data_IF_999150002285
#
_entry.id   IF_999150002285
#
_cell.length_a   1.000
_cell.length_b   1.000
_cell.length_c   1.000
_cell.angle_alpha   90.00
_cell.angle_beta   90.00
_cell.angle_gamma   90.00
#
_symmetry.space_group_name_H-M   'P 1'
#
loop_
_entity.id
_entity.type
_entity.pdbx_description
1 polymer ?
#
# COMPACT_ATOMS: atom_id res chain seq x y z
N UNK A 1 17.18 -5.18 -22.56
CA UNK A 1 16.30 -6.54 -22.32
C UNK A 1 14.80 -6.29 -21.98
N UNK A 2 14.62 -5.11 -21.99
CA UNK A 2 13.04 -4.76 -21.31
C UNK A 2 11.58 -5.22 -22.22
N UNK A 3 11.60 -5.49 -23.44
CA UNK A 3 11.04 -6.28 -24.19
C UNK A 3 9.86 -7.16 -24.41
N UNK A 4 9.99 -8.02 -23.13
CA UNK A 4 8.99 -9.05 -22.87
C UNK A 4 8.31 -8.98 -22.08
N UNK A 5 8.10 -7.56 -21.14
CA UNK A 5 7.21 -7.22 -20.16
C UNK A 5 5.89 -6.25 -20.77
N UNK A 6 5.82 -6.42 -22.11
CA UNK A 6 5.48 -5.10 -22.96
C UNK A 6 4.07 -5.74 -23.59
N UNK A 7 4.23 -7.61 -23.45
CA UNK A 7 3.23 -8.60 -24.15
C UNK A 7 2.61 -8.77 -23.77
N UNK A 8 2.37 -8.72 -22.50
CA UNK A 8 1.14 -8.93 -21.29
C UNK A 8 -0.26 -8.03 -21.42
N UNK A 9 -1.17 -8.52 -22.37
CA UNK A 9 -2.63 -7.10 -22.13
C UNK A 9 -3.19 -7.60 -21.65
N UNK A 10 -3.06 -8.78 -20.76
CA UNK A 10 -3.58 -8.75 -19.02
C UNK A 10 -2.73 -7.78 -17.91
N UNK A 11 -1.56 -7.40 -18.03
CA UNK A 11 -0.35 -6.74 -16.81
C UNK A 11 -1.01 -5.59 -17.18
N UNK A 12 -1.12 -4.96 -18.78
CA UNK A 12 -1.49 -3.52 -18.87
C UNK A 12 -2.90 -3.35 -18.57
N UNK A 13 -3.80 -4.32 -18.53
CA UNK A 13 -4.90 -4.02 -18.01
C UNK A 13 -5.37 -3.64 -16.91
N UNK A 14 -4.84 -4.58 -15.90
CA UNK A 14 -4.30 -4.88 -14.83
C UNK A 14 -3.92 -3.25 -14.24
N UNK A 15 -3.38 -2.96 -14.68
CA UNK A 15 -2.77 -1.33 -14.49
C UNK A 15 -3.11 -0.04 -14.79
N UNK A 16 -3.94 -0.26 -15.65
CA UNK A 16 -5.15 0.60 -16.34
C UNK A 16 -6.34 0.49 -15.29
N UNK A 17 -6.79 -0.51 -15.15
CA UNK A 17 -8.12 -1.05 -13.83
C UNK A 17 -7.66 -0.32 -12.65
N UNK A 18 -6.72 -0.48 -12.11
CA UNK A 18 -5.92 -0.25 -10.58
C UNK A 18 -5.90 1.22 -11.19
N UNK A 19 -5.37 1.88 -12.40
CA UNK A 19 -5.09 3.40 -12.35
C UNK A 19 -6.54 3.99 -12.17
N UNK A 20 -7.29 3.52 -12.89
CA UNK A 20 -8.51 3.55 -12.87
C UNK A 20 -9.36 4.19 -11.75
N UNK A 21 -9.49 2.64 -10.78
CA UNK A 21 -10.00 2.46 -9.46
C UNK A 21 -9.51 3.98 -8.44
N UNK A 22 -8.00 3.78 -8.79
CA UNK A 22 -7.48 4.94 -7.77
C UNK A 22 -7.27 6.18 -8.11
N UNK A 23 -7.92 6.60 -9.66
CA UNK A 23 -8.39 8.11 -10.29
C UNK A 23 -9.65 7.91 -9.31
N UNK A 24 -10.52 6.59 -9.41
CA UNK A 24 -11.89 6.96 -9.01
C UNK A 24 -12.07 7.30 -7.30
N UNK A 25 -11.46 6.65 -6.73
CA UNK A 25 -11.21 7.11 -4.78
C UNK A 25 -10.04 7.26 -4.81
N UNK A 26 -9.26 8.49 -4.78
CA UNK A 26 -8.38 9.68 -4.69
C UNK A 26 -7.76 9.20 -2.95
N UNK A 27 -8.77 9.01 -1.86
CA UNK A 27 -8.39 9.28 -0.48
C UNK A 27 -8.76 7.49 -0.21
N UNK A 28 -8.89 6.43 -1.02
CA UNK A 28 -9.16 4.91 -0.84
C UNK A 28 -7.65 4.45 0.12
N UNK A 29 -6.70 5.10 -1.20
CA UNK A 29 -5.17 4.70 -0.49
C UNK A 29 -5.13 5.29 0.61
N UNK A 30 -5.16 6.13 1.34
CA UNK A 30 -4.57 6.93 1.90
C UNK A 30 -5.25 6.45 3.33
N UNK A 31 -6.94 6.04 3.82
CA UNK A 31 -7.54 5.45 4.35
C UNK A 31 -7.12 3.48 4.76
N UNK A 32 -6.44 3.14 3.52
CA UNK A 32 -5.97 2.19 3.48
C UNK A 32 -4.70 2.00 4.26
N UNK A 33 -3.74 2.47 3.85
CA UNK A 33 -2.46 2.55 4.69
C UNK A 33 -2.60 2.91 5.93
N UNK A 34 -3.55 4.12 6.53
CA UNK A 34 -3.62 4.13 8.02
C UNK A 34 -4.20 3.31 8.82
N UNK A 35 -5.00 2.66 8.29
CA UNK A 35 -5.65 1.56 8.79
C UNK A 35 -4.71 0.48 8.85
N UNK A 36 -3.89 0.18 7.94
CA UNK A 36 -2.69 -0.97 8.25
C UNK A 36 -1.65 -0.59 9.07
N UNK A 37 -1.10 0.54 9.72
CA UNK A 37 -0.37 1.44 10.27
C UNK A 37 -1.44 1.02 11.51
N UNK A 38 -2.57 0.87 11.97
CA UNK A 38 -3.13 0.83 13.14
C UNK A 38 -2.94 -0.28 13.30
N UNK A 39 -3.45 -1.37 12.60
CA UNK A 39 -2.85 -2.97 13.00
C UNK A 39 -2.00 -2.76 12.84
N UNK A 40 -0.88 -2.88 12.22
CA UNK A 40 0.60 -2.74 13.10
C UNK A 40 0.79 -2.62 14.14
N UNK A 41 0.47 -0.98 14.27
CA UNK A 41 0.50 -0.95 16.01
C UNK A 41 0.00 -1.68 17.30
N UNK A 42 -0.97 -2.47 17.29
CA UNK A 42 -1.78 -3.45 17.95
C UNK A 42 -0.50 -4.68 17.34
N UNK A 43 -0.74 -5.33 16.45
CA UNK A 43 0.77 -6.24 16.73
C UNK A 43 2.00 -5.65 17.34
N UNK A 44 2.28 -4.91 16.88
CA UNK A 44 3.56 -4.07 17.80
C UNK A 44 3.67 -4.06 19.00
N UNK A 45 2.20 -3.83 19.92
CA UNK A 45 2.03 -4.22 20.97
C UNK A 45 2.14 -5.49 21.62
N UNK A 46 1.19 -6.55 21.08
CA UNK A 46 0.88 -7.82 20.94
C UNK A 46 2.34 -8.48 21.62
N UNK A 47 3.33 -7.64 20.22
CA UNK A 47 4.70 -8.69 20.43
C UNK A 47 5.58 -7.89 21.26
N UNK A 48 5.56 -6.98 21.82
CA UNK A 48 5.95 -6.50 23.19
C UNK A 48 5.95 -7.42 24.51
N UNK A 49 4.40 -8.17 24.17
CA UNK A 49 4.80 -8.93 25.23
C UNK A 49 5.03 -10.34 25.04
N UNK A 50 4.45 -10.76 24.12
CA UNK A 50 4.85 -12.04 22.94
C UNK A 50 6.68 -12.33 22.94
N UNK A 51 7.33 -10.84 22.22
CA UNK A 51 8.52 -11.69 21.89
C UNK A 51 8.97 -12.28 20.87
N UNK A 52 7.99 -12.39 19.93
CA UNK A 52 7.88 -13.34 18.96
C UNK A 52 8.67 -13.01 17.55
N UNK A 53 9.56 -13.95 16.85
CA UNK A 53 10.41 -13.37 15.89
C UNK A 53 9.28 -13.05 14.84
N UNK A 54 8.25 -13.82 14.39
CA UNK A 54 7.08 -13.85 13.49
C UNK A 54 6.56 -12.67 13.81
N UNK A 55 5.42 -12.23 14.78
CA UNK A 55 5.01 -10.67 14.83
C UNK A 55 6.00 -9.70 14.95
N UNK A 56 7.37 -9.83 15.04
CA UNK A 56 8.32 -8.49 14.62
C UNK A 56 8.69 -8.78 13.13
N UNK A 57 8.33 -9.64 12.00
CA UNK A 57 8.39 -9.38 10.69
C UNK A 57 6.62 -8.82 10.40
N UNK A 58 5.36 -9.40 11.05
CA UNK A 58 4.54 -9.43 10.75
C UNK A 58 4.39 -7.63 10.68
N UNK A 59 4.38 -6.75 12.45
CA UNK A 59 4.18 -5.85 12.13
C UNK A 59 5.28 -4.68 11.33
N UNK A 60 6.27 -5.12 10.97
CA UNK A 60 7.13 -4.39 10.43
C UNK A 60 7.00 -4.56 8.95
N UNK A 61 6.31 -5.81 8.00
CA UNK A 61 5.97 -5.73 6.76
C UNK A 61 4.55 -4.97 6.19
N UNK A 62 3.73 -4.94 7.85
CA UNK A 62 2.53 -3.97 7.59
C UNK A 62 2.45 -2.24 7.82
N UNK A 63 3.48 -2.24 8.93
CA UNK A 63 4.21 -0.93 8.77
C UNK A 63 4.39 -0.19 7.60
N UNK A 64 5.43 -1.01 6.71
CA UNK A 64 5.88 -0.17 5.77
C UNK A 64 4.73 -0.13 4.68
N UNK A 65 4.43 -0.82 4.49
CA UNK A 65 3.24 -1.31 3.54
C UNK A 65 2.03 -0.26 3.67
N UNK A 66 1.89 -0.56 4.73
CA UNK A 66 0.47 0.58 5.11
C UNK A 66 0.91 2.06 5.15
N UNK A 67 2.43 2.35 5.45
CA UNK A 67 3.55 3.65 5.53
C UNK A 67 3.04 4.15 3.56
N UNK A 68 3.69 2.82 2.78
CA UNK A 68 4.08 3.21 1.48
C UNK A 68 2.26 3.52 0.70
N UNK A 69 1.16 2.79 1.03
CA UNK A 69 0.05 2.99 0.38
C UNK A 69 -0.42 4.61 1.00
N UNK A 70 -0.56 4.73 1.98
CA UNK A 70 -0.78 6.03 2.29
C UNK A 70 0.16 6.91 1.87
N UNK A 71 1.05 7.06 1.92
CA UNK A 71 2.25 7.94 0.93
C UNK A 71 1.76 8.31 -0.69
N UNK A 72 1.47 6.81 -1.51
CA UNK A 72 0.59 7.22 -2.81
C UNK A 72 -0.13 7.75 -2.60
N UNK A 73 -1.97 7.33 -2.22
CA UNK A 73 -2.41 8.01 -1.79
C UNK A 73 -2.32 9.62 -1.91
N UNK A 74 -1.97 9.75 -1.16
CA UNK A 74 -0.97 11.60 -0.48
C UNK A 74 -1.18 12.10 -2.16
N UNK A 75 0.05 11.51 -2.53
CA UNK A 75 0.08 11.77 -3.73
C UNK A 75 -0.56 11.67 -4.86
N UNK A 76 -1.88 11.00 -5.18
CA UNK A 76 -2.81 10.63 -5.60
C UNK A 76 -3.77 11.71 -5.84
N UNK A 77 -4.21 12.22 -4.12
CA UNK A 77 -4.61 12.94 -4.08
C UNK A 77 -4.16 14.75 -4.17
N UNK A 78 -3.04 15.03 -3.93
CA UNK A 78 -2.60 16.28 -4.61
C UNK A 78 -2.72 16.71 -6.03
N UNK A 79 -3.20 17.78 -6.22
CA UNK A 79 -3.55 17.79 -7.85
C UNK A 79 -2.57 18.09 -8.50
N UNK A 80 -1.86 17.26 -9.31
CA UNK A 80 -0.12 18.36 -10.07
C UNK A 80 -0.41 19.41 -10.90
N UNK A 81 -1.11 20.12 -10.65
CA UNK A 81 -0.81 21.46 -11.73
C UNK A 81 -2.36 22.19 -10.96
N UNK A 82 -3.01 22.81 -10.01
CA UNK A 82 -3.31 24.03 -9.71
C UNK A 82 -2.30 24.72 -8.79
#
# INVERSE_FOLDING_TARGET
>A
MFKRLDNSRRFGKLLENLSAALAKQRGLPIVIGIALIIISFVISLINFVALSPALDIAWSITHHLGLIIALIGIILVEPLGQ
#
